data_IF_077877288608
#
_entry.id   IF_077877288608
#
_cell.length_a   1.000
_cell.length_b   1.000
_cell.length_c   1.000
_cell.angle_alpha   90.00
_cell.angle_beta   90.00
_cell.angle_gamma   90.00
#
_symmetry.space_group_name_H-M   'P 1'
#
loop_
_entity.id
_entity.type
_entity.pdbx_description
1 polymer ?
#
# COMPACT_ATOMS: atom_id res chain seq x y z
N UNK A 1 -0.56 17.76 -2.84
CA UNK A 1 -1.92 16.70 -4.13
C UNK A 1 -1.39 15.53 -4.06
N UNK A 2 -1.55 14.84 -4.75
CA UNK A 2 -1.84 13.31 -4.90
C UNK A 2 -0.03 13.00 -4.98
N UNK A 3 0.51 13.92 -5.51
CA UNK A 3 1.99 13.35 -6.24
C UNK A 3 2.74 13.51 -4.79
N UNK A 4 2.50 14.72 -4.35
CA UNK A 4 3.40 15.14 -2.84
C UNK A 4 3.13 14.10 -2.12
N UNK A 5 2.08 13.72 -1.57
CA UNK A 5 1.30 12.56 -0.42
C UNK A 5 2.62 11.61 -0.90
N UNK A 6 2.25 10.91 -2.16
CA UNK A 6 3.00 9.41 -2.39
C UNK A 6 4.68 9.88 -2.13
N UNK A 7 5.18 10.81 -2.74
CA UNK A 7 6.71 11.65 -2.24
C UNK A 7 7.20 11.34 -0.52
N UNK A 8 5.91 11.55 0.19
CA UNK A 8 6.53 11.55 1.42
C UNK A 8 7.04 10.57 1.71
N UNK A 9 6.39 9.00 0.97
CA UNK A 9 6.80 7.73 1.60
C UNK A 9 8.23 8.00 0.83
N UNK A 10 8.69 8.16 -0.03
CA UNK A 10 9.97 7.96 -0.60
C UNK A 10 11.06 8.55 0.62
N UNK A 11 10.99 9.77 1.50
CA UNK A 11 11.70 10.27 2.53
C UNK A 11 12.49 9.60 3.32
N UNK A 12 11.72 8.30 3.57
CA UNK A 12 11.58 6.82 4.40
C UNK A 12 12.81 6.47 3.40
N UNK A 13 13.01 6.31 2.58
CA UNK A 13 14.20 5.23 2.24
C UNK A 13 15.14 6.19 1.72
N UNK A 14 16.37 6.09 2.58
CA UNK A 14 17.46 5.90 2.17
C UNK A 14 18.65 6.90 3.25
N UNK A 15 19.42 7.93 3.14
CA UNK A 15 20.75 8.60 3.50
C UNK A 15 19.96 9.67 4.53
N UNK A 16 18.69 9.83 4.19
CA UNK A 16 18.01 10.92 5.04
C UNK A 16 17.91 10.29 6.57
N UNK A 17 17.99 9.36 7.00
CA UNK A 17 17.56 8.88 8.16
C UNK A 17 19.18 8.48 8.70
N UNK A 18 20.57 8.45 8.36
CA UNK A 18 21.82 8.34 8.54
C UNK A 18 22.22 9.82 8.94
N UNK A 19 21.74 10.77 8.49
CA UNK A 19 22.45 12.43 8.50
C UNK A 19 21.82 13.45 9.49
N UNK A 20 20.80 12.71 10.53
CA UNK A 20 20.89 13.85 11.87
C UNK A 20 19.30 14.38 11.64
N UNK A 21 18.32 13.59 11.63
CA UNK A 21 16.98 14.02 12.16
C UNK A 21 15.72 14.58 11.21
N UNK A 22 14.69 14.34 11.34
CA UNK A 22 13.71 14.62 10.26
C UNK A 22 13.54 16.11 9.99
N UNK A 23 14.30 17.24 11.60
CA UNK A 23 14.68 18.71 11.14
C UNK A 23 15.22 19.30 10.41
N UNK A 24 16.35 18.37 9.90
CA UNK A 24 17.47 18.92 9.46
C UNK A 24 17.40 18.32 7.77
N UNK A 25 16.08 17.24 7.36
CA UNK A 25 15.96 17.23 5.96
C UNK A 25 15.00 17.97 5.26
N UNK A 26 14.19 18.77 5.80
CA UNK A 26 13.33 19.86 5.34
C UNK A 26 13.76 21.16 4.94
N UNK A 27 14.77 21.66 5.82
CA UNK A 27 16.09 22.93 5.22
C UNK A 27 16.97 22.79 4.33
N UNK A 28 17.54 21.76 3.79
CA UNK A 28 18.82 20.86 3.24
C UNK A 28 17.75 19.98 2.23
N UNK A 29 17.15 20.14 1.41
CA UNK A 29 16.41 19.27 0.20
C UNK A 29 17.07 19.88 -1.41
N UNK A 30 18.30 19.02 -1.67
CA UNK A 30 18.68 19.86 -2.76
C UNK A 30 17.96 19.53 -3.99
N UNK A 31 17.41 20.89 -5.20
CA UNK A 31 16.67 20.32 -6.20
C UNK A 31 16.28 18.91 -6.63
N UNK A 32 17.90 18.80 -7.07
CA UNK A 32 18.31 17.37 -7.85
C UNK A 32 17.32 16.35 -6.77
N UNK A 33 17.17 15.95 -5.07
CA UNK A 33 16.66 15.21 -4.33
C UNK A 33 15.56 15.11 -4.21
N UNK A 34 14.59 16.61 -4.86
CA UNK A 34 13.17 16.16 -4.93
C UNK A 34 12.89 15.92 -5.70
N UNK A 35 13.04 16.16 -7.13
CA UNK A 35 13.17 15.87 -8.19
C UNK A 35 13.18 14.40 -8.57
N UNK A 36 14.22 13.76 -7.58
CA UNK A 36 14.45 12.14 -7.62
C UNK A 36 13.14 11.92 -6.86
N UNK A 37 12.70 12.05 -5.58
CA UNK A 37 11.25 12.00 -4.78
C UNK A 37 9.81 11.91 -5.90
N UNK A 38 9.82 13.01 -6.58
CA UNK A 38 8.69 13.07 -7.26
C UNK A 38 8.67 12.10 -8.40
N UNK A 39 9.68 11.93 -8.82
CA UNK A 39 9.91 11.15 -9.87
C UNK A 39 9.19 9.49 -9.75
N UNK A 40 9.82 8.89 -8.58
CA UNK A 40 9.45 7.67 -8.14
C UNK A 40 8.15 7.62 -7.46
N UNK A 41 7.88 8.83 -6.91
CA UNK A 41 6.00 9.12 -6.49
C UNK A 41 5.81 9.10 -7.84
N UNK A 42 5.79 9.28 -8.67
CA UNK A 42 4.89 8.92 -10.56
C UNK A 42 4.87 8.13 -10.87
N UNK A 43 5.86 7.08 -10.59
CA UNK A 43 6.17 5.98 -11.33
C UNK A 43 5.27 4.87 -10.15
N UNK A 44 5.01 5.51 -9.05
CA UNK A 44 4.00 4.22 -8.14
C UNK A 44 2.89 4.64 -8.29
N UNK A 45 2.36 5.99 -8.76
CA UNK A 45 1.25 6.46 -9.44
C UNK A 45 0.81 5.78 -10.77
N UNK A 46 1.61 5.93 -11.45
CA UNK A 46 1.23 5.11 -12.64
C UNK A 46 1.32 3.45 -12.13
N UNK A 47 1.69 3.08 -11.63
CA UNK A 47 1.99 1.61 -10.92
C UNK A 47 0.73 1.75 -10.42
N UNK A 48 0.18 2.22 -9.66
CA UNK A 48 -1.37 1.61 -9.18
C UNK A 48 -2.19 1.97 -10.28
N UNK A 49 -2.06 2.67 -10.75
CA UNK A 49 -3.28 3.33 -11.41
C UNK A 49 -3.99 4.65 -11.39
N UNK A 50 -3.09 5.58 -10.56
CA UNK A 50 -4.07 6.82 -10.50
C UNK A 50 -3.16 8.21 -10.84
N UNK A 51 -2.18 7.95 -11.85
CA UNK A 51 -1.63 8.86 -12.72
C UNK A 51 -2.34 10.01 -12.72
N UNK A 52 -3.41 9.53 -13.35
CA UNK A 52 -4.79 10.71 -13.75
C UNK A 52 -4.59 11.67 -12.67
N UNK A 53 -4.72 11.58 -11.76
CA UNK A 53 -5.04 12.32 -10.50
C UNK A 53 -4.18 13.11 -9.91
N UNK A 54 -2.59 12.43 -10.37
CA UNK A 54 -1.26 13.08 -9.10
C UNK A 54 -1.37 14.92 -8.81
N UNK A 55 -2.26 15.34 -9.44
CA UNK A 55 -2.02 16.68 -9.47
C UNK A 55 -3.53 17.28 -8.34
N UNK A 56 -4.42 16.57 -8.17
CA UNK A 56 -5.57 16.93 -7.38
C UNK A 56 -4.87 16.68 -5.87
N UNK A 57 -6.28 17.12 -5.03
CA UNK A 57 -5.97 17.31 -3.46
C UNK A 57 -6.28 15.72 -3.59
N UNK A 58 -5.31 15.28 -2.01
CA UNK A 58 -5.67 13.68 -1.67
C UNK A 58 -6.57 13.41 -1.34
N UNK A 59 -7.36 14.50 -0.46
CA UNK A 59 -7.95 14.69 0.27
C UNK A 59 -9.60 14.91 -0.55
N UNK A 60 -9.41 15.17 -1.85
CA UNK A 60 -10.69 14.84 -2.89
C UNK A 60 -11.08 13.66 -3.28
N UNK A 61 -9.72 12.70 -3.35
CA UNK A 61 -9.82 11.29 -3.92
C UNK A 61 -11.82 10.68 -3.48
N UNK A 62 -11.67 9.66 -3.88
CA UNK A 62 -13.17 9.17 -3.62
C UNK A 62 -12.09 7.87 -2.65
N UNK A 63 -12.98 7.33 -1.88
CA UNK A 63 -12.38 6.39 -0.54
C UNK A 63 -11.42 5.25 -0.67
N UNK A 64 -11.98 4.30 -1.91
CA UNK A 64 -11.06 3.71 -2.79
C UNK A 64 -9.52 3.60 -3.77
N UNK A 65 -9.77 5.15 -4.39
CA UNK A 65 -8.81 5.27 -4.53
C UNK A 65 -7.97 6.34 -3.64
N UNK A 66 -8.06 6.70 -2.21
CA UNK A 66 -7.26 7.04 -1.15
C UNK A 66 -6.47 6.16 -0.53
N UNK A 67 -7.08 4.79 -0.41
CA UNK A 67 -6.70 3.43 -0.14
C UNK A 67 -5.33 2.54 -1.19
N UNK A 68 -5.99 2.94 -1.88
CA UNK A 68 -4.95 2.58 -2.64
C UNK A 68 -3.26 4.04 -3.05
N UNK A 69 -3.77 5.43 -2.95
CA UNK A 69 -3.02 6.39 -2.92
C UNK A 69 -2.25 5.76 -0.98
N UNK A 70 -2.22 5.24 -0.39
CA UNK A 70 -1.69 5.12 0.66
C UNK A 70 -0.99 3.64 0.38
N UNK A 71 -1.20 2.61 -0.11
CA UNK A 71 -0.32 1.96 -0.77
C UNK A 71 0.31 2.20 -1.53
N UNK A 72 0.33 3.38 -2.55
CA UNK A 72 1.05 4.22 -3.57
C UNK A 72 2.69 4.69 -2.49
N UNK A 73 1.71 5.27 -1.81
CA UNK A 73 2.82 5.84 -0.45
C UNK A 73 3.94 4.82 0.15
N UNK A 74 2.86 3.59 0.49
CA UNK A 74 4.11 2.56 0.98
C UNK A 74 5.44 2.21 -0.30
N UNK A 75 4.87 1.78 -1.44
CA UNK A 75 5.30 1.23 -2.32
C UNK A 75 6.61 2.54 -2.51
N UNK A 76 6.95 3.57 -2.37
CA UNK A 76 8.06 4.26 -2.21
C UNK A 76 8.80 4.14 -1.65
N UNK A 77 8.63 2.88 -0.50
CA UNK A 77 9.99 3.17 0.80
C UNK A 77 10.62 1.64 -0.46
N UNK A 78 10.15 1.09 -1.06
CA UNK A 78 10.30 -0.19 -1.48
C UNK A 78 10.94 -1.24 -0.62
N UNK A 79 9.78 -1.50 -0.74
CA UNK A 79 9.43 -2.82 0.73
C UNK A 79 9.58 -3.61 0.29
N UNK A 80 10.02 -5.07 0.79
CA UNK A 80 10.06 -6.24 0.87
C UNK A 80 8.88 -7.19 1.04
N UNK A 81 8.20 -6.59 2.23
CA UNK A 81 7.08 -6.63 2.69
C UNK A 81 5.68 -5.58 2.70
N UNK A 82 4.56 -5.46 2.28
CA UNK A 82 3.53 -4.94 2.13
C UNK A 82 2.76 -5.35 3.26
N UNK A 83 2.25 -4.45 4.58
CA UNK A 83 1.80 -4.77 5.76
C UNK A 83 0.44 -3.78 5.57
N UNK A 84 -0.60 -4.94 5.46
CA UNK A 84 -2.33 -4.17 5.68
C UNK A 84 -3.03 -4.47 6.51
N UNK A 85 -3.69 -3.70 7.00
CA UNK A 85 -4.78 -3.63 8.59
C UNK A 85 -6.11 -3.01 7.71
N UNK A 86 -6.70 -4.11 7.56
CA UNK A 86 -8.32 -4.02 6.82
C UNK A 86 -8.70 -2.60 5.69
N UNK A 87 -7.85 -2.85 4.81
CA UNK A 87 -7.73 -1.88 3.53
C UNK A 87 -8.89 -2.09 2.90
N UNK A 88 -9.89 -3.03 2.80
CA UNK A 88 -11.35 -2.80 2.10
C UNK A 88 -12.40 -2.39 3.38
N UNK A 89 -11.83 -2.19 4.34
CA UNK A 89 -12.90 -1.22 5.23
C UNK A 89 -13.80 -0.22 4.55
N UNK A 90 -14.92 -0.12 4.62
CA UNK A 90 -15.95 0.66 4.23
C UNK A 90 -15.75 0.51 2.44
N UNK A 91 -15.46 -0.13 1.87
CA UNK A 91 -15.09 0.01 0.21
C UNK A 91 -16.34 -0.90 -0.08
N UNK A 92 -16.76 -0.16 -1.39
CA UNK A 92 -17.96 -0.46 -2.15
C UNK A 92 -17.28 -1.99 -2.79
N UNK A 93 -18.09 -2.73 -3.30
CA UNK A 93 -18.10 -3.48 -4.16
C UNK A 93 -16.55 -3.58 -5.06
N UNK A 94 -17.25 -2.70 -6.13
CA UNK A 94 -16.26 -2.40 -7.41
C UNK A 94 -14.97 -1.97 -7.02
N UNK A 95 -14.70 -0.88 -5.80
CA UNK A 95 -13.77 -0.44 -4.99
C UNK A 95 -12.56 -2.02 -4.36
N UNK A 96 -13.11 -2.89 -3.81
CA UNK A 96 -12.85 -3.61 -3.40
C UNK A 96 -12.70 -4.63 -4.40
N UNK A 97 -13.15 -4.79 -5.55
CA UNK A 97 -12.47 -5.17 -6.85
C UNK A 97 -11.24 -5.05 -7.46
N UNK A 98 -11.33 -3.92 -7.63
CA UNK A 98 -9.76 -2.64 -8.04
C UNK A 98 -8.57 -3.49 -7.13
N UNK A 99 -9.33 -2.85 -4.87
CA UNK A 99 -8.01 -3.04 -4.82
C UNK A 99 -7.56 -4.57 -4.91
N UNK A 100 -8.46 -5.44 -4.94
CA UNK A 100 -7.90 -7.41 -5.14
C UNK A 100 -7.16 -7.38 -6.28
N UNK A 101 -7.33 -6.68 -7.36
CA UNK A 101 -7.06 -6.44 -8.35
C UNK A 101 -5.61 -5.74 -8.52
N UNK A 102 -5.07 -4.92 -7.89
CA UNK A 102 -3.98 -4.01 -7.39
C UNK A 102 -2.65 -4.98 -7.21
N UNK A 103 -3.39 -5.65 -5.45
CA UNK A 103 -2.76 -6.81 -4.80
C UNK A 103 -2.42 -7.77 -5.38
N UNK A 104 -3.14 -8.21 -6.36
CA UNK A 104 -2.81 -9.65 -7.40
C UNK A 104 -1.76 -9.33 -8.44
N UNK A 105 -2.09 -8.01 -8.89
CA UNK A 105 -0.16 -7.47 -9.66
C UNK A 105 0.78 -7.53 -8.87
N UNK A 106 0.18 -6.59 -7.63
CA UNK A 106 1.79 -6.63 -6.70
C UNK A 106 2.02 -7.59 -6.22
N UNK A 107 1.57 -9.10 -6.39
CA UNK A 107 2.14 -10.27 -6.51
C UNK A 107 2.41 -10.83 -7.15
N UNK A 108 2.16 -10.39 -8.43
CA UNK A 108 2.86 -11.07 -9.37
C UNK A 108 3.99 -10.52 -9.96
N UNK A 109 4.46 -9.54 -9.48
CA UNK A 109 5.41 -8.78 -9.56
C UNK A 109 6.87 -9.43 -8.41
N UNK A 110 5.99 -10.03 -7.60
CA UNK A 110 6.84 -10.28 -6.62
C UNK A 110 7.12 -9.90 -5.12
N UNK A 111 5.89 -8.80 -4.82
CA UNK A 111 5.35 -8.06 -3.80
C UNK A 111 4.90 -9.33 -3.07
N UNK A 112 5.78 -9.67 -1.57
CA UNK A 112 4.87 -9.71 -0.21
C UNK A 112 4.27 -9.52 0.14
N UNK A 113 2.61 -9.73 0.47
CA UNK A 113 1.93 -8.67 1.46
C UNK A 113 1.14 -9.93 2.48
N UNK A 114 1.53 -9.04 3.95
CA UNK A 114 0.74 -9.45 4.53
C UNK A 114 -0.67 -8.88 5.00
N UNK A 115 -1.90 -9.29 5.04
CA UNK A 115 -3.25 -8.57 5.13
C UNK A 115 -4.11 -9.07 6.38
N UNK A 116 -4.45 -8.05 7.35
CA UNK A 116 -4.97 -8.87 8.36
C UNK A 116 -7.00 -7.65 7.62
N UNK A 117 -7.85 -8.86 7.72
CA UNK A 117 -8.85 -8.97 7.60
C UNK A 117 -9.96 -9.62 7.91
N UNK A 118 -11.74 -8.91 7.97
CA UNK A 118 -12.93 -10.11 8.05
C UNK A 118 -13.58 -10.10 7.50
N UNK A 119 -13.29 -9.45 6.00
CA UNK A 119 -13.82 -10.14 4.89
C UNK A 119 -13.42 -11.48 3.55
N UNK A 120 -14.10 -11.98 4.65
CA UNK A 120 -13.79 -13.69 3.55
C UNK A 120 -13.82 -13.86 2.29
N UNK A 121 -14.88 -13.17 1.92
CA UNK A 121 -15.19 -12.88 0.32
C UNK A 121 -13.95 -12.69 -0.42
N UNK A 122 -13.40 -11.34 -0.01
CA UNK A 122 -12.24 -10.42 -0.29
C UNK A 122 -10.81 -11.39 -0.11
N UNK A 123 -10.85 -11.93 1.42
CA UNK A 123 -9.81 -12.78 1.49
C UNK A 123 -9.12 -13.84 0.89
N UNK A 124 -10.32 -14.72 0.84
CA UNK A 124 -10.30 -16.39 -0.11
C UNK A 124 -9.91 -16.03 -1.62
N UNK A 125 -10.28 -15.06 -1.84
CA UNK A 125 -10.46 -14.95 -3.47
C UNK A 125 -8.49 -14.11 -3.62
N UNK A 126 -7.73 -14.30 -2.75
CA UNK A 126 -6.43 -12.85 -2.95
C UNK A 126 -5.33 -13.43 -2.49
N UNK A 127 -5.51 -14.71 -0.91
CA UNK A 127 -4.62 -15.05 -0.49
C UNK A 127 -4.20 -16.52 -0.44
N UNK A 128 -2.64 -16.65 -0.77
CA UNK A 128 -2.28 -17.81 -0.92
C UNK A 128 -2.52 -19.12 0.59
N UNK A 129 -1.72 -18.40 1.78
CA UNK A 129 -2.18 -18.75 3.18
C UNK A 129 -3.21 -18.21 4.20
N UNK A 130 -3.84 -19.16 4.46
CA UNK A 130 -4.72 -18.43 6.05
C UNK A 130 -3.86 -18.76 7.18
N UNK A 131 -3.99 -17.79 8.00
CA UNK A 131 -3.84 -17.60 9.32
C UNK A 131 -5.57 -17.14 10.21
N UNK A 132 -6.13 -18.26 10.60
CA UNK A 132 -7.68 -17.38 11.75
C UNK A 132 -7.16 -17.33 13.02
N UNK A 133 -7.26 -16.01 13.22
CA UNK A 133 -7.79 -15.84 14.96
C UNK A 133 -8.98 -15.39 15.60
N UNK A 134 -8.91 -16.13 16.72
CA UNK A 134 -10.55 -15.64 17.87
C UNK A 134 -9.45 -15.23 19.25
N UNK A 135 -9.93 -14.41 19.56
CA UNK A 135 -9.03 -13.41 20.78
C UNK A 135 -8.05 -13.77 20.90
N UNK A 136 -7.07 -13.38 20.03
CA UNK A 136 -5.75 -13.37 19.84
C UNK A 136 -5.39 -14.70 20.26
N UNK A 137 -5.64 -15.97 19.80
CA UNK A 137 -4.97 -17.19 19.56
C UNK A 137 -5.71 -17.89 18.00
N UNK A 138 -4.04 -18.37 17.90
CA UNK A 138 -4.46 -18.96 16.37
C UNK A 138 -5.43 -20.88 16.33
N UNK A 139 -6.72 -20.13 15.59
CA UNK A 139 -7.31 -21.26 15.59
C UNK A 139 -7.40 -22.19 14.53
N UNK A 140 -7.14 -21.68 13.29
CA UNK A 140 -6.80 -22.53 12.26
C UNK A 140 -5.79 -22.05 11.63
N UNK A 141 -4.71 -22.75 10.39
CA UNK A 141 -3.99 -21.96 9.19
C UNK A 141 -3.82 -23.61 8.40
N UNK A 142 -3.33 -22.66 7.03
CA UNK A 142 -3.82 -23.53 5.74
C UNK A 142 -4.04 -22.95 4.28
N UNK A 143 -4.47 -23.19 3.42
CA UNK A 143 -4.98 -23.25 2.16
C UNK A 143 -5.90 -22.54 2.55
N UNK A 144 -6.57 -21.60 1.75
CA UNK A 144 -8.18 -20.91 2.03
C UNK A 144 -8.79 -21.98 1.75
N UNK A 145 -8.87 -23.07 0.83
CA UNK A 145 -9.61 -23.86 1.05
C UNK A 145 -9.67 -25.33 1.94
N UNK A 146 -8.91 -25.53 2.66
CA UNK A 146 -8.60 -26.49 3.63
C UNK A 146 -8.92 -25.65 5.10
N UNK A 147 -9.19 -23.77 5.36
CA UNK A 147 -9.64 -23.22 6.51
C UNK A 147 -11.16 -23.36 6.12
N UNK A 148 -11.67 -23.17 4.91
CA UNK A 148 -13.22 -23.01 4.39
C UNK A 148 -14.09 -24.48 4.79
N UNK A 149 -12.90 -25.30 5.01
CA UNK A 149 -13.95 -26.63 5.34
C UNK A 149 -13.66 -27.57 6.40
N UNK A 150 -12.92 -26.29 7.49
CA UNK A 150 -12.65 -26.74 8.95
C UNK A 150 -13.72 -26.05 10.04
#
# INVERSE_FOLDING_TARGET
>A
TVLENVALGAHLRGDFAAQGGVLASVVRMNQAEEQKLLFEARRQLERVGLADCMYQEAGSLALGQQRILEIARALCCDPALLLLDEPAAGLRYKEKQALAALLTKLKAEGMSVLLVEHDMDFVMNLTDRLVVMEFGTKIAEGLPQEVQQN
#
